data_IF_963628950246
#
_entry.id   IF_963628950246
#
_cell.length_a   1.000
_cell.length_b   1.000
_cell.length_c   1.000
_cell.angle_alpha   90.00
_cell.angle_beta   90.00
_cell.angle_gamma   90.00
#
_symmetry.space_group_name_H-M   'P 1'
#
loop_
_entity.id
_entity.type
_entity.pdbx_description
1 polymer ?
#
# COMPACT_ATOMS: atom_id res chain seq x y z
N UNK A 1 -4.11 -27.54 -17.10
CA UNK A 1 -2.60 -27.12 -16.88
C UNK A 1 -3.50 -26.02 -15.63
N UNK A 2 -3.36 -26.10 -14.31
CA UNK A 2 -3.91 -25.04 -13.22
C UNK A 2 -2.52 -24.19 -12.98
N UNK A 3 -2.56 -23.47 -13.47
CA UNK A 3 -1.98 -21.35 -12.72
C UNK A 3 -2.15 -21.34 -11.64
N UNK A 4 -1.44 -21.82 -10.52
CA UNK A 4 -1.41 -21.26 -9.62
C UNK A 4 -0.26 -19.80 -9.31
N UNK A 5 -1.54 -19.26 -9.83
CA UNK A 5 -0.98 -17.68 -9.66
C UNK A 5 -0.91 -17.11 -8.34
N UNK A 6 0.70 -17.17 -8.38
CA UNK A 6 0.81 -16.11 -6.87
C UNK A 6 0.49 -15.16 -7.00
N UNK A 7 -0.33 -15.08 -5.59
CA UNK A 7 -1.11 -13.72 -5.24
C UNK A 7 -0.09 -13.06 -4.26
N UNK A 8 -0.07 -12.05 -4.66
CA UNK A 8 0.59 -10.42 -4.71
C UNK A 8 0.14 -10.05 -3.22
N UNK A 9 1.05 -8.91 -2.42
CA UNK A 9 0.91 -8.76 -1.17
C UNK A 9 0.05 -7.21 -1.54
N UNK A 10 0.17 -7.09 -2.53
CA UNK A 10 -1.16 -5.71 -3.27
C UNK A 10 -2.21 -5.98 -2.90
N UNK A 11 -2.61 -7.21 -3.84
CA UNK A 11 -3.74 -8.43 -3.78
C UNK A 11 -4.71 -8.92 -2.64
N UNK A 12 -3.58 -8.56 -1.08
CA UNK A 12 -3.98 -8.86 0.14
C UNK A 12 -4.01 -7.98 0.81
N UNK A 13 -3.81 -6.42 0.31
CA UNK A 13 -4.33 -5.33 1.33
C UNK A 13 -5.34 -5.13 1.98
N UNK A 14 -5.73 -4.97 3.30
CA UNK A 14 -7.05 -5.25 4.50
C UNK A 14 -7.19 -6.72 4.33
N UNK A 15 -6.49 -7.08 4.33
CA UNK A 15 -6.91 -8.49 4.84
C UNK A 15 -5.68 -9.25 5.97
N UNK A 16 -6.42 -10.23 7.02
CA UNK A 16 -5.48 -10.96 7.50
C UNK A 16 -4.46 -12.20 6.88
N UNK A 17 -3.57 -12.34 6.73
CA UNK A 17 -2.29 -12.79 6.01
C UNK A 17 -1.50 -13.85 7.42
N UNK A 18 -1.10 -14.82 6.79
CA UNK A 18 0.30 -15.95 7.19
C UNK A 18 1.29 -15.91 6.39
N UNK A 19 2.24 -15.30 7.20
CA UNK A 19 3.71 -15.66 6.00
C UNK A 19 4.47 -16.75 6.14
N UNK A 20 4.91 -17.82 5.40
CA UNK A 20 5.59 -18.53 5.40
C UNK A 20 6.63 -18.41 6.40
N UNK A 21 7.39 -19.95 6.91
CA UNK A 21 8.31 -19.67 7.59
C UNK A 21 10.29 -19.22 8.43
N UNK A 22 10.27 -18.49 7.04
CA UNK A 22 11.20 -17.85 6.69
C UNK A 22 11.35 -16.39 7.38
N UNK A 23 9.89 -15.58 7.60
CA UNK A 23 9.36 -14.72 7.98
C UNK A 23 10.01 -14.85 9.86
N UNK A 24 8.98 -15.96 10.58
CA UNK A 24 9.38 -16.05 11.62
C UNK A 24 10.53 -16.34 12.45
N UNK A 25 11.59 -16.83 11.60
CA UNK A 25 12.86 -16.84 11.90
C UNK A 25 13.32 -15.61 12.06
N UNK A 26 13.22 -15.16 11.44
CA UNK A 26 13.87 -13.32 11.24
C UNK A 26 13.05 -12.87 12.57
N UNK A 27 12.59 -12.84 13.08
CA UNK A 27 11.34 -11.65 14.08
C UNK A 27 11.58 -12.99 15.88
N UNK A 28 12.70 -13.65 15.97
CA UNK A 28 13.23 -14.73 16.80
C UNK A 28 13.07 -14.13 18.35
N UNK A 29 13.86 -13.30 18.08
CA UNK A 29 14.40 -12.00 19.27
C UNK A 29 13.36 -10.90 19.52
N UNK A 30 12.26 -10.87 18.69
CA UNK A 30 11.34 -9.73 19.10
C UNK A 30 9.53 -10.45 19.68
N UNK A 31 9.83 -11.99 19.53
CA UNK A 31 8.64 -13.06 20.14
C UNK A 31 9.33 -13.79 21.63
N UNK A 32 8.27 -13.23 22.31
CA UNK A 32 8.58 -13.83 23.58
C UNK A 32 8.58 -15.78 24.18
N UNK A 33 8.54 -16.75 23.02
CA UNK A 33 7.97 -17.90 22.76
C UNK A 33 8.53 -18.05 21.75
N UNK A 34 8.85 -19.96 21.74
CA UNK A 34 8.75 -20.46 20.40
C UNK A 34 7.92 -20.04 19.52
N UNK A 35 8.87 -19.59 18.42
CA UNK A 35 7.54 -19.11 17.26
C UNK A 35 7.30 -19.91 16.77
N UNK A 36 6.05 -19.83 16.19
CA UNK A 36 5.02 -20.63 15.10
C UNK A 36 5.97 -20.58 14.48
N UNK A 37 5.39 -21.30 13.61
CA UNK A 37 6.33 -21.65 11.92
C UNK A 37 5.94 -20.60 11.37
N UNK A 38 4.84 -19.72 11.12
CA UNK A 38 3.89 -18.09 10.60
C UNK A 38 4.11 -17.47 11.26
N UNK A 39 4.35 -16.27 10.66
CA UNK A 39 3.26 -15.00 11.35
C UNK A 39 2.13 -14.44 10.57
N UNK A 40 1.04 -13.93 11.80
CA UNK A 40 -0.39 -14.04 11.46
C UNK A 40 -0.15 -12.10 11.59
N UNK A 41 -0.80 -11.71 11.16
CA UNK A 41 -1.16 -10.31 11.06
C UNK A 41 -1.65 -10.12 10.06
N UNK A 42 -2.46 -8.79 10.04
CA UNK A 42 -3.14 -7.29 9.14
C UNK A 42 -2.55 -6.87 8.33
N UNK A 43 -2.27 -6.93 6.87
CA UNK A 43 -1.89 -5.52 5.58
C UNK A 43 -2.64 -4.96 6.00
N UNK A 44 -2.09 -3.57 5.75
CA UNK A 44 -2.40 -2.40 5.68
C UNK A 44 -1.44 -1.22 4.63
N UNK A 45 -2.51 -0.28 4.26
CA UNK A 45 -1.03 0.92 3.93
C UNK A 45 -1.28 1.97 4.74
N UNK A 46 -0.39 2.18 5.14
CA UNK A 46 0.22 3.65 6.22
C UNK A 46 0.79 4.42 5.31
N UNK A 47 0.29 5.86 5.46
CA UNK A 47 0.53 6.52 5.03
C UNK A 47 1.99 7.19 4.78
N UNK A 48 2.84 6.94 5.68
CA UNK A 48 3.85 7.57 5.40
C UNK A 48 4.81 6.09 5.59
N UNK A 49 4.76 5.39 5.34
CA UNK A 49 6.02 3.67 5.37
C UNK A 49 5.03 2.89 4.75
N UNK A 50 3.91 2.95 3.87
CA UNK A 50 3.43 2.47 2.54
C UNK A 50 2.70 1.21 3.30
N UNK A 51 2.99 0.13 2.49
CA UNK A 51 2.51 -1.59 2.99
C UNK A 51 2.98 -1.62 4.44
N UNK A 52 2.32 -2.43 5.32
CA UNK A 52 2.73 -2.39 6.60
C UNK A 52 1.87 -3.58 6.99
N UNK A 53 2.69 -4.62 7.69
CA UNK A 53 1.91 -5.98 8.49
C UNK A 53 1.89 -5.36 9.72
N UNK A 54 0.86 -5.28 10.06
CA UNK A 54 0.61 -5.24 11.86
C UNK A 54 0.67 -6.95 12.46
N UNK A 55 1.65 -6.88 13.28
CA UNK A 55 1.55 -8.72 13.75
C UNK A 55 1.25 -8.90 15.41
N UNK A 56 0.33 -9.47 14.97
CA UNK A 56 -0.58 -10.30 16.13
C UNK A 56 0.42 -11.27 16.59
N UNK A 57 1.26 -12.08 16.16
CA UNK A 57 2.50 -13.06 16.68
C UNK A 57 2.46 -14.10 15.81
N UNK A 58 2.62 -15.35 16.18
CA UNK A 58 3.01 -16.44 15.76
C UNK A 58 2.61 -17.49 15.48
N UNK A 59 1.97 -18.62 14.62
CA UNK A 59 1.24 -19.53 14.84
C UNK A 59 1.40 -20.54 13.81
N UNK A 60 0.98 -22.04 14.16
CA UNK A 60 1.38 -22.94 13.27
C UNK A 60 0.05 -23.49 12.61
N UNK A 61 0.49 -23.52 11.17
CA UNK A 61 -0.89 -24.40 10.31
C UNK A 61 -0.91 -25.82 10.34
N UNK A 62 -2.18 -26.61 10.98
CA UNK A 62 -2.25 -27.97 11.03
C UNK A 62 -2.49 -28.21 9.67
N UNK A 63 -2.14 -30.38 10.12
CA UNK A 63 -2.77 -30.63 8.16
C UNK A 63 -4.06 -30.84 7.66
N UNK A 64 -4.47 -30.52 8.51
CA UNK A 64 -6.47 -30.09 8.43
C UNK A 64 -6.62 -28.24 7.85
N UNK A 65 -5.51 -27.38 7.70
CA UNK A 65 -5.53 -26.15 7.63
C UNK A 65 -5.40 -25.28 8.47
N UNK A 66 -6.05 -26.26 10.08
CA UNK A 66 -6.43 -25.21 11.17
C UNK A 66 -4.83 -24.36 11.19
N UNK A 67 -5.28 -22.88 11.74
CA UNK A 67 -4.51 -22.29 12.49
C UNK A 67 -4.37 -21.89 13.56
N UNK A 68 -3.37 -22.32 14.65
CA UNK A 68 -3.55 -22.27 16.13
C UNK A 68 -2.52 -20.70 16.48
N UNK A 69 -2.74 -19.83 17.07
CA UNK A 69 -2.12 -18.61 17.38
C UNK A 69 -0.80 -19.32 18.26
N UNK A 70 0.57 -19.55 18.42
CA UNK A 70 1.10 -19.84 19.69
C UNK A 70 1.79 -19.44 20.10
N UNK A 71 1.75 -18.19 19.71
CA UNK A 71 2.05 -16.85 20.22
C UNK A 71 1.63 -15.58 20.31
N UNK A 72 1.05 -14.47 21.00
CA UNK A 72 0.72 -12.95 20.90
C UNK A 72 1.69 -11.52 21.30
N UNK A 73 1.46 -10.69 20.64
CA UNK A 73 2.26 -9.70 20.79
C UNK A 73 1.86 -9.16 21.83
N UNK A 74 2.45 -8.90 22.76
CA UNK A 74 1.60 -8.34 23.86
C UNK A 74 0.67 -7.42 23.90
N UNK A 75 -0.50 -7.17 24.64
CA UNK A 75 -1.33 -6.26 24.49
C UNK A 75 -1.05 -4.51 24.79
N UNK A 76 0.16 -4.95 25.45
CA UNK A 76 0.89 -3.17 25.57
C UNK A 76 2.11 -3.20 23.98
N UNK A 77 2.17 -3.73 23.57
CA UNK A 77 3.28 -4.05 22.56
C UNK A 77 2.57 -3.95 20.93
N UNK A 78 3.16 -3.25 19.77
CA UNK A 78 2.79 -3.05 18.75
C UNK A 78 3.91 -3.64 17.83
N UNK A 79 4.02 -4.55 17.00
CA UNK A 79 4.80 -5.15 16.41
C UNK A 79 4.58 -4.53 14.98
N UNK A 80 5.26 -3.82 13.83
CA UNK A 80 4.47 -3.82 12.71
C UNK A 80 6.19 -3.87 11.71
N UNK A 81 5.74 -4.68 10.91
CA UNK A 81 6.70 -4.57 9.88
C UNK A 81 5.87 -4.02 8.49
N UNK A 82 7.90 -3.21 7.98
CA UNK A 82 7.85 -2.37 6.74
C UNK A 82 8.04 -3.67 5.63
N UNK A 83 7.33 -3.33 4.50
CA UNK A 83 7.15 -4.06 3.13
C UNK A 83 8.29 -4.54 2.87
N UNK A 84 9.39 -3.76 3.19
CA UNK A 84 10.72 -4.67 2.78
C UNK A 84 11.45 -5.17 3.62
N UNK A 85 10.82 -5.32 4.97
CA UNK A 85 11.16 -6.97 5.47
C UNK A 85 10.44 -7.92 4.78
N UNK A 86 9.56 -8.31 4.11
CA UNK A 86 8.43 -8.97 3.81
C UNK A 86 8.24 -8.83 2.32
N UNK A 87 8.57 -7.93 1.67
CA UNK A 87 8.24 -7.95 -0.13
C UNK A 87 8.80 -9.53 -0.88
N UNK A 88 9.63 -10.07 -0.15
CA UNK A 88 10.48 -10.98 -1.27
C UNK A 88 9.57 -12.53 0.07
N UNK A 89 8.26 -12.51 0.45
CA UNK A 89 8.02 -13.97 1.21
C UNK A 89 6.48 -13.60 0.22
N UNK A 90 5.94 -15.06 0.69
CA UNK A 90 4.93 -15.52 0.38
C UNK A 90 3.35 -15.38 1.24
N UNK A 91 2.90 -14.21 1.11
CA UNK A 91 2.02 -14.50 1.78
C UNK A 91 0.09 -15.35 1.71
N UNK A 92 -0.27 -15.64 2.34
CA UNK A 92 -1.36 -16.16 2.05
C UNK A 92 -3.02 -15.84 2.94
N UNK A 93 -3.63 -15.29 2.39
CA UNK A 93 -4.79 -14.44 3.11
C UNK A 93 -5.24 -16.18 3.76
N UNK A 94 -5.97 -15.60 5.21
CA UNK A 94 -6.76 -16.87 6.05
C UNK A 94 -7.86 -16.43 5.47
N UNK A 95 -8.78 -18.07 5.30
CA UNK A 95 -9.98 -17.88 5.01
C UNK A 95 -11.09 -17.69 6.43
N UNK A 96 -12.17 -16.89 5.43
CA UNK A 96 -12.75 -16.92 6.74
C UNK A 96 -13.18 -17.67 8.01
N UNK A 97 -13.41 -19.02 7.92
CA UNK A 97 -13.23 -19.89 8.83
C UNK A 97 -12.31 -19.62 9.71
N UNK A 98 -10.85 -19.53 9.60
CA UNK A 98 -9.32 -19.61 10.23
C UNK A 98 -9.76 -18.22 11.06
N UNK A 99 -10.33 -16.76 10.57
CA UNK A 99 -10.25 -16.06 10.87
C UNK A 99 -11.15 -15.89 12.49
N UNK A 100 -12.39 -16.47 12.03
CA UNK A 100 -13.55 -17.01 12.90
C UNK A 100 -13.32 -17.82 14.20
N UNK A 101 -12.85 -18.82 13.46
CA UNK A 101 -12.15 -19.47 14.51
C UNK A 101 -10.61 -19.23 16.02
N UNK A 102 -10.28 -17.81 15.17
CA UNK A 102 -8.93 -17.01 16.20
C UNK A 102 -9.74 -15.52 16.89
N UNK A 103 -11.25 -15.77 16.47
CA UNK A 103 -11.97 -14.53 17.15
C UNK A 103 -11.51 -13.36 16.57
N UNK A 104 -11.22 -13.30 15.05
CA UNK A 104 -10.56 -11.83 14.44
C UNK A 104 -11.69 -11.56 13.44
N UNK A 105 -11.45 -10.05 13.71
CA UNK A 105 -12.70 -8.83 12.98
C UNK A 105 -12.22 -9.13 11.30
N UNK A 106 -13.31 -8.79 10.36
CA UNK A 106 -12.82 -8.76 9.08
C UNK A 106 -12.07 -7.49 8.70
N UNK A 107 -12.14 -6.09 9.25
CA UNK A 107 -11.31 -4.84 9.45
C UNK A 107 -10.74 -4.69 11.33
N UNK A 108 -9.84 -4.94 11.68
CA UNK A 108 -9.60 -4.12 12.79
C UNK A 108 -9.87 -3.01 12.61
N UNK A 109 -10.74 -2.45 14.04
CA UNK A 109 -10.90 -0.86 14.96
C UNK A 109 -9.81 -0.47 14.45
N UNK A 110 -8.80 -0.40 15.34
CA UNK A 110 -7.35 0.49 15.07
C UNK A 110 -6.86 1.34 13.86
N UNK A 111 -6.90 -0.15 12.69
CA UNK A 111 -7.30 0.83 11.28
C UNK A 111 -8.04 1.73 11.08
N UNK A 112 -8.91 2.30 11.18
CA UNK A 112 -9.21 3.73 11.19
C UNK A 112 -8.65 5.14 11.24
N UNK A 113 -7.82 5.22 12.30
CA UNK A 113 -6.46 6.06 11.96
C UNK A 113 -5.81 6.13 10.80
N UNK A 114 -5.49 4.94 10.41
CA UNK A 114 -4.47 4.39 8.54
C UNK A 114 -5.21 4.82 7.46
N UNK A 115 -6.89 4.86 7.84
CA UNK A 115 -7.83 4.84 6.50
C UNK A 115 -7.80 5.95 6.18
N UNK A 116 -7.53 6.14 4.65
CA UNK A 116 -7.89 7.00 3.76
C UNK A 116 -8.73 6.27 2.68
N UNK A 117 -10.03 6.62 2.62
CA UNK A 117 -11.19 6.14 1.80
C UNK A 117 -11.30 7.28 0.76
N UNK A 118 -10.68 7.95 0.42
CA UNK A 118 -10.36 9.24 -0.85
C UNK A 118 -8.86 8.31 -1.63
N UNK A 119 -8.51 7.34 -0.74
CA UNK A 119 -7.35 6.92 -2.54
C UNK A 119 -7.64 5.66 -2.61
N UNK A 120 -8.60 4.76 -2.19
CA UNK A 120 -8.88 4.07 -2.52
C UNK A 120 -9.59 3.01 -3.84
N UNK A 121 -10.36 4.20 -4.09
CA UNK A 121 -10.53 4.64 -5.97
C UNK A 121 -9.35 4.55 -6.70
N UNK A 122 -8.27 5.21 -6.42
CA UNK A 122 -7.20 5.74 -6.91
C UNK A 122 -6.40 3.64 -7.20
N UNK A 123 -5.80 3.24 -5.91
CA UNK A 123 -5.40 2.08 -5.72
C UNK A 123 -6.02 1.08 -6.52
N UNK A 124 -7.28 1.59 -6.90
CA UNK A 124 -8.23 0.37 -8.28
C UNK A 124 -7.45 0.43 -9.66
N UNK A 125 -7.20 1.54 -10.03
CA UNK A 125 -6.64 1.82 -11.47
C UNK A 125 -5.40 1.01 -11.80
N UNK A 126 -5.42 0.12 -12.11
CA UNK A 126 -4.66 -0.68 -12.39
C UNK A 126 -3.40 -0.27 -13.87
N UNK A 127 -4.09 0.37 -14.27
CA UNK A 127 -3.00 1.75 -15.48
C UNK A 127 -1.83 2.27 -14.65
N UNK A 128 -2.33 2.81 -12.91
CA UNK A 128 -1.11 3.59 -12.49
C UNK A 128 -0.29 2.64 -11.79
N UNK A 129 0.11 1.15 -12.29
CA UNK A 129 0.31 0.31 -10.97
C UNK A 129 2.49 0.71 -11.99
N UNK A 130 2.69 0.68 -13.16
CA UNK A 130 3.70 1.15 -13.75
C UNK A 130 4.49 2.55 -12.97
N UNK A 131 3.99 3.19 -12.68
CA UNK A 131 3.90 4.67 -11.81
C UNK A 131 3.97 4.78 -10.38
N UNK A 132 3.78 3.63 -9.57
CA UNK A 132 3.13 3.92 -8.31
C UNK A 132 4.99 3.51 -7.57
N UNK A 133 5.24 3.69 -6.14
CA UNK A 133 6.05 3.25 -5.79
C UNK A 133 6.07 1.59 -5.21
N UNK A 134 7.32 1.49 -5.58
CA UNK A 134 7.78 -0.52 -4.60
C UNK A 134 7.09 -0.46 -3.68
N UNK A 135 6.18 -0.71 -2.66
CA UNK A 135 5.44 -0.61 -1.23
C UNK A 135 4.94 0.56 -0.99
N UNK A 136 4.65 1.22 -1.70
CA UNK A 136 3.77 2.75 -1.35
C UNK A 136 2.95 2.83 -2.59
N UNK A 137 1.79 1.71 -2.62
CA UNK A 137 0.71 1.94 -3.52
C UNK A 137 -0.01 3.54 -3.27
N UNK A 138 0.16 4.65 -2.87
CA UNK A 138 -0.14 6.07 -3.05
C UNK A 138 0.74 6.68 -3.55
N UNK A 139 2.18 6.39 -3.19
CA UNK A 139 2.92 6.88 -4.32
C UNK A 139 3.05 6.87 -5.80
N UNK A 140 2.88 8.01 -6.68
CA UNK A 140 3.03 7.45 -8.09
C UNK A 140 4.51 8.82 -8.51
N UNK A 141 4.30 8.67 -9.44
CA UNK A 141 5.90 9.35 -10.41
C UNK A 141 5.18 9.80 -11.44
N UNK A 142 5.33 11.50 -11.45
CA UNK A 142 4.41 11.91 -12.32
C UNK A 142 5.28 12.84 -13.08
N UNK A 143 4.88 13.72 -14.76
CA UNK A 143 6.01 14.64 -15.30
C UNK A 143 5.38 15.87 -14.95
N UNK A 144 6.45 16.98 -14.36
CA UNK A 144 5.70 18.43 -14.50
C UNK A 144 6.61 19.02 -15.98
N UNK A 145 5.18 19.48 -16.82
CA UNK A 145 5.58 19.81 -18.09
C UNK A 145 4.94 21.15 -18.08
N UNK A 146 5.81 22.58 -19.07
CA UNK A 146 4.92 23.30 -19.29
C UNK A 146 6.33 23.74 -20.76
N UNK A 147 5.74 25.12 -21.29
CA UNK A 147 6.38 25.08 -22.91
C UNK A 147 7.67 26.08 -22.35
N UNK A 148 8.57 25.85 -22.71
CA UNK A 148 9.69 26.45 -22.49
C UNK A 148 10.73 26.03 -21.51
N UNK A 149 10.41 24.81 -20.55
CA UNK A 149 11.01 24.29 -19.63
C UNK A 149 11.15 23.07 -20.07
N UNK A 150 12.54 22.08 -19.57
CA UNK A 150 12.92 20.94 -19.73
C UNK A 150 11.75 20.17 -18.66
N UNK A 151 11.20 19.03 -19.26
CA UNK A 151 10.21 18.00 -18.73
C UNK A 151 11.22 17.42 -17.24
N UNK A 152 10.46 17.41 -16.26
CA UNK A 152 10.89 16.96 -15.41
C UNK A 152 10.18 15.47 -14.98
N UNK A 153 10.86 14.54 -14.10
CA UNK A 153 10.28 13.44 -12.95
C UNK A 153 10.08 13.97 -11.75
N UNK A 154 8.84 13.86 -11.29
CA UNK A 154 8.83 13.97 -9.80
C UNK A 154 7.99 13.20 -9.04
N UNK A 155 7.76 12.70 -7.75
CA UNK A 155 6.89 11.58 -6.88
C UNK A 155 6.01 12.45 -6.38
N UNK A 156 5.05 12.08 -6.00
CA UNK A 156 3.40 12.42 -5.33
C UNK A 156 3.31 11.26 -4.39
N UNK A 157 2.23 12.28 -3.31
CA UNK A 157 1.37 10.91 -2.58
C UNK A 157 -0.03 11.76 -3.30
N UNK A 158 -0.64 10.54 -3.97
CA UNK A 158 -2.13 10.64 -4.16
C UNK A 158 -3.29 10.35 -3.31
N UNK A 159 -3.88 11.70 -2.74
CA UNK A 159 -4.51 12.05 -2.05
C UNK A 159 -6.42 11.46 -2.65
N UNK A 160 -6.56 11.85 -3.55
CA UNK A 160 -8.04 11.62 -4.27
C UNK A 160 -7.88 11.30 -5.75
N UNK A 161 -9.23 11.35 -6.07
CA UNK A 161 -9.86 11.47 -7.42
C UNK A 161 -10.87 12.75 -7.42
N UNK A 162 -9.80 13.40 -7.91
CA UNK A 162 -10.72 15.15 -8.35
C UNK A 162 -11.70 15.22 -9.15
N UNK A 163 -12.00 13.96 -10.13
CA UNK A 163 -12.94 13.67 -11.56
C UNK A 163 -11.98 13.78 -12.55
N UNK A 164 -12.52 13.84 -13.31
CA UNK A 164 -12.32 14.04 -14.97
C UNK A 164 -12.74 15.10 -15.82
N UNK A 165 -11.40 15.50 -16.49
CA UNK A 165 -11.85 16.69 -17.53
C UNK A 165 -12.73 16.53 -18.84
N UNK A 166 -12.73 17.71 -19.52
CA UNK A 166 -13.42 17.39 -20.72
C UNK A 166 -12.93 16.75 -21.67
N UNK A 167 -11.53 16.17 -21.71
CA UNK A 167 -10.60 15.44 -22.95
C UNK A 167 -10.71 14.02 -22.20
N UNK A 168 -11.33 14.10 -20.85
CA UNK A 168 -11.39 12.44 -20.79
C UNK A 168 -10.06 12.29 -19.82
N UNK A 169 -9.55 13.16 -19.48
CA UNK A 169 -7.83 12.83 -18.45
C UNK A 169 -8.58 12.90 -16.80
N UNK A 170 -8.05 11.63 -16.18
CA UNK A 170 -8.69 11.77 -14.82
C UNK A 170 -7.63 12.58 -13.74
N UNK A 171 -8.62 13.00 -13.07
CA UNK A 171 -7.65 14.34 -12.07
C UNK A 171 -7.49 13.66 -10.67
N UNK A 172 -6.15 13.97 -10.46
CA UNK A 172 -5.79 13.40 -9.32
C UNK A 172 -4.64 14.10 -8.23
N UNK A 173 -5.69 14.50 -7.39
CA UNK A 173 -4.93 15.81 -6.38
C UNK A 173 -3.59 14.63 -5.68
N UNK A 174 -2.79 15.41 -5.69
CA UNK A 174 -0.95 14.52 -5.13
C UNK A 174 -0.66 15.87 -4.43
N UNK A 175 0.28 15.28 -3.29
CA UNK A 175 0.80 16.27 -2.44
C UNK A 175 2.77 15.55 -2.86
N UNK A 176 2.90 16.96 -3.13
CA UNK A 176 4.69 16.96 -4.19
C UNK A 176 5.92 16.41 -2.63
N UNK A 177 6.79 15.21 -3.36
CA UNK A 177 7.33 14.54 -2.54
C UNK A 177 9.14 14.75 -2.73
N UNK A 178 8.94 15.44 -2.93
CA UNK A 178 10.50 16.03 -3.77
C UNK A 178 10.60 17.30 -4.17
N UNK A 179 11.65 17.56 -4.17
CA UNK A 179 11.70 19.11 -4.61
C UNK A 179 11.97 19.11 -6.49
N UNK A 180 11.46 20.18 -7.03
CA UNK A 180 11.77 20.27 -8.40
C UNK A 180 13.17 20.85 -8.61
N UNK A 181 13.99 20.08 -9.56
CA UNK A 181 15.10 20.76 -9.83
C UNK A 181 15.58 22.11 -10.71
N UNK A 182 14.25 22.68 -11.55
CA UNK A 182 13.68 23.37 -12.10
C UNK A 182 12.95 24.35 -11.11
N UNK A 183 12.71 25.59 -11.17
CA UNK A 183 11.64 26.55 -10.82
C UNK A 183 10.02 26.61 -11.14
N UNK A 184 9.37 25.49 -11.01
CA UNK A 184 7.90 25.02 -11.06
C UNK A 184 7.14 25.92 -11.03
N UNK A 185 7.65 26.63 -9.49
CA UNK A 185 6.41 27.62 -9.02
C UNK A 185 5.33 26.70 -7.77
N UNK A 186 6.20 25.13 -7.13
CA UNK A 186 5.74 24.59 -6.74
C UNK A 186 7.01 23.72 -5.95
N UNK A 187 6.67 23.88 -5.09
CA UNK A 187 7.53 23.00 -3.63
C UNK A 187 7.19 21.05 -3.14
N UNK A 188 8.17 20.95 -2.81
CA UNK A 188 8.10 19.76 -2.06
C UNK A 188 6.99 19.98 -0.86
N UNK A 189 5.82 19.02 -0.88
CA UNK A 189 4.67 19.05 0.28
C UNK A 189 3.42 19.99 -0.41
N UNK A 190 3.80 20.39 -1.79
CA UNK A 190 2.71 21.97 -2.44
C UNK A 190 1.28 20.03 -2.39
N UNK A 191 0.31 20.49 -2.55
CA UNK A 191 -0.59 20.37 -3.21
C UNK A 191 -0.66 20.80 -5.37
N UNK A 192 -1.05 19.58 -5.80
CA UNK A 192 -0.90 19.45 -7.40
C UNK A 192 -2.17 18.78 -7.99
N UNK A 193 -2.36 19.32 -8.79
CA UNK A 193 -3.26 18.50 -9.82
C UNK A 193 -2.92 17.64 -11.08
N UNK A 194 -2.59 16.26 -10.86
CA UNK A 194 -1.98 15.37 -12.00
C UNK A 194 -3.57 15.04 -12.61
N UNK A 195 -2.88 15.51 -14.18
CA UNK A 195 -3.58 14.82 -15.62
C UNK A 195 -3.37 13.57 -15.65
N UNK A 196 -3.93 12.64 -15.90
CA UNK A 196 -3.69 11.62 -16.26
C UNK A 196 -4.77 10.46 -16.89
N UNK A 197 -3.75 9.34 -17.86
CA UNK A 197 -4.69 9.05 -18.54
C UNK A 197 -3.63 7.43 -19.02
N UNK A 198 -4.87 6.04 -19.59
CA UNK A 198 -4.08 4.75 -19.87
C UNK A 198 -3.70 5.53 -21.15
N UNK A 199 -2.27 5.31 -21.67
CA UNK A 199 -0.98 5.15 -22.81
C UNK A 199 -1.35 3.78 -23.04
N UNK A 200 -1.47 3.45 -24.41
CA UNK A 200 -1.14 2.43 -25.14
C UNK A 200 0.22 1.69 -25.29
N UNK A 201 1.16 2.72 -24.81
CA UNK A 201 2.61 1.82 -24.27
C UNK A 201 2.66 1.48 -22.62
N UNK A 202 1.69 1.94 -21.69
CA UNK A 202 2.24 1.58 -20.67
C UNK A 202 1.85 3.07 -19.71
N UNK A 203 1.24 3.91 -20.19
CA UNK A 203 0.36 5.42 -18.94
C UNK A 203 1.19 6.28 -19.12
N UNK A 204 0.87 7.25 -20.18
CA UNK A 204 1.55 8.39 -19.71
C UNK A 204 0.98 9.08 -18.50
N UNK A 205 1.35 9.93 -17.29
CA UNK A 205 0.79 10.48 -16.48
C UNK A 205 1.61 12.10 -17.16
N UNK A 206 1.13 12.89 -17.20
CA UNK A 206 1.15 14.15 -17.58
C UNK A 206 0.76 15.21 -16.78
N UNK A 207 1.20 15.64 -15.59
CA UNK A 207 1.37 16.20 -14.25
C UNK A 207 0.79 17.94 -14.89
N UNK A 208 -0.06 18.39 -14.61
CA UNK A 208 -0.27 19.98 -14.83
C UNK A 208 -0.28 20.86 -13.61
N UNK A 209 1.41 20.82 -13.12
CA UNK A 209 1.10 21.58 -11.89
C UNK A 209 0.61 23.01 -11.98
N UNK A 210 -0.80 23.24 -11.39
CA UNK A 210 -1.52 24.21 -11.24
C UNK A 210 -2.30 24.65 -9.67
N UNK A 211 -1.85 25.27 -9.11
CA UNK A 211 -2.76 25.26 -7.72
C UNK A 211 -4.01 24.81 -7.26
N UNK A 212 -4.94 23.65 -6.60
CA UNK A 212 -6.28 23.53 -6.62
C UNK A 212 -6.44 24.81 -5.75
N UNK A 213 -7.80 25.10 -7.09
CA UNK A 213 -8.60 26.14 -6.09
C UNK A 213 -8.91 26.33 -5.19
N UNK A 214 -8.83 27.28 -4.13
CA UNK A 214 -9.55 27.14 -2.82
C UNK A 214 -10.80 26.72 -3.12
N UNK A 215 -11.54 25.54 -2.15
CA UNK A 215 -13.53 25.38 -2.44
C UNK A 215 -13.77 26.52 -1.98
N UNK A 216 -14.81 26.75 -3.36
CA UNK A 216 -15.21 28.06 -3.05
C UNK A 216 -16.80 27.60 -2.29
#
# INVERSE_FOLDING_TARGET
MSGTGQTTIEELLDRWVLLFPAAAARLGDLLPDPPGTHLVGFLYVDLHAGISLHVLGTGTVGADGTVIVTSRVGDRDRLILRHVVFQNLEPQALTASQRGALGLPEIPDWLEGYRRPETAPIRRLAWLDPLRCPGYPDDIRFRLARRGMQAEVVWGTAWRLAGEDAEGFTLIECELLNEPNQDWGVHAGDRVLVRAKPDTDGGVLVGFAGPVPARS
#
